data_IF_682748851062
#
_entry.id   IF_682748851062
#
_cell.length_a   1.000
_cell.length_b   1.000
_cell.length_c   1.000
_cell.angle_alpha   90.00
_cell.angle_beta   90.00
_cell.angle_gamma   90.00
#
_symmetry.space_group_name_H-M   'P 1'
#
loop_
_entity.id
_entity.type
_entity.pdbx_description
1 polymer ?
#
# COMPACT_ATOMS: atom_id res chain seq x y z
N UNK A 1 46.89 10.83 -9.66
CA UNK A 1 46.22 10.15 -10.74
C UNK A 1 44.78 10.20 -10.34
N UNK A 2 44.02 11.16 -10.55
CA UNK A 2 42.46 10.82 -9.60
C UNK A 2 41.43 10.08 -10.54
N UNK A 3 40.84 8.75 -9.87
CA UNK A 3 40.39 7.67 -10.60
C UNK A 3 38.95 8.62 -10.92
N UNK A 4 38.82 9.46 -11.83
CA UNK A 4 37.17 9.84 -11.87
C UNK A 4 36.46 9.14 -11.89
N UNK A 5 35.40 8.51 -10.97
CA UNK A 5 34.35 7.15 -11.45
C UNK A 5 33.31 7.95 -12.44
N UNK A 6 33.48 7.46 -13.33
CA UNK A 6 32.76 8.02 -14.77
C UNK A 6 31.23 7.74 -13.92
N UNK A 7 30.10 8.84 -13.36
CA UNK A 7 29.11 8.89 -14.09
C UNK A 7 28.40 7.90 -15.06
N UNK A 8 28.18 6.74 -14.92
CA UNK A 8 27.11 6.50 -15.81
C UNK A 8 25.99 7.26 -16.51
N UNK A 9 26.21 8.17 -17.22
CA UNK A 9 25.21 8.34 -18.26
C UNK A 9 24.06 7.73 -18.24
N UNK A 10 23.24 7.37 -17.58
CA UNK A 10 22.04 6.33 -18.20
C UNK A 10 21.44 6.90 -19.78
N UNK A 11 21.75 6.30 -20.48
CA UNK A 11 21.14 6.46 -21.58
C UNK A 11 18.98 6.59 -21.40
N UNK A 12 18.93 8.11 -21.60
CA UNK A 12 17.03 8.41 -21.18
C UNK A 12 16.72 7.37 -22.21
N UNK A 13 16.30 6.27 -21.98
CA UNK A 13 15.94 4.68 -22.67
C UNK A 13 14.20 5.44 -22.89
N UNK A 14 14.03 5.33 -23.98
CA UNK A 14 12.35 5.94 -24.13
C UNK A 14 11.52 5.11 -23.61
N UNK A 15 11.02 5.73 -22.41
CA UNK A 15 10.36 5.01 -21.36
C UNK A 15 9.23 3.98 -22.02
N UNK A 16 9.45 2.70 -21.72
CA UNK A 16 8.33 2.27 -22.63
C UNK A 16 6.68 2.21 -21.70
N UNK A 17 6.09 2.85 -22.54
CA UNK A 17 4.68 2.91 -22.20
C UNK A 17 3.94 1.50 -21.23
N UNK A 18 4.47 0.72 -21.34
CA UNK A 18 4.26 -0.60 -19.94
C UNK A 18 4.61 -0.05 -18.65
N UNK A 19 5.93 0.54 -18.64
CA UNK A 19 6.24 0.99 -17.15
C UNK A 19 5.67 1.82 -16.54
N UNK A 20 4.97 2.77 -17.35
CA UNK A 20 4.45 3.67 -17.00
C UNK A 20 2.80 3.55 -16.61
N UNK A 21 2.24 2.01 -17.30
CA UNK A 21 1.10 1.34 -17.27
C UNK A 21 0.97 1.13 -15.68
N UNK A 22 2.08 0.45 -15.90
CA UNK A 22 2.05 -0.54 -14.56
C UNK A 22 2.74 0.27 -13.02
N UNK A 23 3.48 1.57 -13.69
CA UNK A 23 3.50 2.51 -12.13
C UNK A 23 1.99 2.99 -12.21
N UNK A 24 1.29 3.65 -13.07
CA UNK A 24 -0.19 4.09 -13.24
C UNK A 24 -1.07 3.09 -12.27
N UNK A 25 -1.15 1.83 -12.68
CA UNK A 25 -1.59 0.53 -11.92
C UNK A 25 -1.61 0.61 -10.73
N UNK A 26 -0.45 0.30 -9.87
CA UNK A 26 -0.15 0.47 -8.73
C UNK A 26 -0.47 1.65 -7.48
N UNK A 27 0.09 3.05 -8.40
CA UNK A 27 -0.65 4.06 -7.97
C UNK A 27 -2.15 3.75 -7.90
N UNK A 28 -2.99 3.45 -8.64
CA UNK A 28 -4.24 3.83 -8.24
C UNK A 28 -4.81 2.67 -7.75
N UNK A 29 -4.34 1.76 -7.68
CA UNK A 29 -4.28 0.71 -6.66
C UNK A 29 -4.55 1.91 -5.30
N UNK A 30 -3.48 1.87 -4.95
CA UNK A 30 -3.15 2.73 -3.30
C UNK A 30 -4.40 3.46 -3.37
N UNK A 31 -4.76 4.24 -4.34
CA UNK A 31 -6.27 5.24 -3.74
C UNK A 31 -7.17 4.27 -3.93
N UNK A 32 -7.73 2.92 -4.30
CA UNK A 32 -8.68 2.54 -4.15
C UNK A 32 -8.61 2.51 -2.52
N UNK A 33 -7.66 1.72 -2.35
CA UNK A 33 -7.73 1.43 -0.80
C UNK A 33 -8.05 2.57 -0.04
N UNK A 34 -7.20 3.49 -0.01
CA UNK A 34 -7.50 4.72 0.54
C UNK A 34 -9.00 5.50 0.87
N UNK A 35 -9.43 5.27 -0.53
CA UNK A 35 -10.92 5.67 -0.95
C UNK A 35 -11.77 4.55 0.33
N UNK A 36 -11.73 3.39 -0.08
CA UNK A 36 -12.39 2.44 0.98
C UNK A 36 -12.45 2.92 2.29
N UNK A 37 -11.03 2.76 2.89
CA UNK A 37 -10.52 3.30 4.14
C UNK A 37 -11.83 4.92 4.29
N UNK A 38 -11.47 5.53 3.57
CA UNK A 38 -12.47 7.11 3.50
C UNK A 38 -13.40 6.80 3.90
N UNK A 39 -14.32 6.28 2.60
CA UNK A 39 -15.94 5.75 2.98
C UNK A 39 -16.01 4.90 4.27
N UNK A 40 -15.03 4.32 4.66
CA UNK A 40 -15.68 3.38 6.07
C UNK A 40 -15.41 4.03 7.33
N UNK A 41 -14.50 4.97 7.31
CA UNK A 41 -14.54 5.93 8.51
C UNK A 41 -15.68 6.89 8.55
N UNK A 42 -15.37 7.19 6.98
CA UNK A 42 -17.00 8.70 7.11
C UNK A 42 -18.09 7.80 7.06
N UNK A 43 -18.76 6.63 6.82
CA UNK A 43 -19.79 6.48 6.81
C UNK A 43 -19.99 6.19 8.71
N UNK A 44 -18.49 5.33 9.65
CA UNK A 44 -18.62 5.43 10.60
C UNK A 44 -19.14 6.81 11.12
N UNK A 45 -18.49 7.92 10.98
CA UNK A 45 -18.60 9.32 11.85
C UNK A 45 -19.70 9.87 11.43
N UNK A 46 -20.74 9.70 10.23
CA UNK A 46 -22.09 10.02 9.90
C UNK A 46 -23.11 9.00 10.74
N UNK A 47 -22.96 7.96 11.03
CA UNK A 47 -24.07 7.12 11.86
C UNK A 47 -23.32 7.20 13.10
N UNK A 48 -22.23 7.83 13.73
CA UNK A 48 -21.83 7.84 14.92
C UNK A 48 -22.91 9.46 15.21
N UNK A 49 -22.47 10.37 13.90
CA UNK A 49 -23.33 11.66 14.41
C UNK A 49 -24.63 12.07 14.19
N UNK A 50 -25.54 11.07 13.55
CA UNK A 50 -26.89 11.29 13.31
C UNK A 50 -27.52 10.09 14.73
N UNK A 51 -26.89 8.90 15.12
CA UNK A 51 -27.57 8.26 16.05
C UNK A 51 -27.11 8.34 17.41
N UNK A 52 -25.94 9.48 17.46
CA UNK A 52 -25.62 9.37 19.08
C UNK A 52 -25.25 8.29 20.09
N UNK A 53 -25.31 7.27 19.49
CA UNK A 53 -25.02 5.59 19.86
C UNK A 53 -24.03 5.11 19.76
N UNK A 54 -22.94 5.46 18.77
CA UNK A 54 -21.51 5.08 18.67
C UNK A 54 -20.78 5.03 19.47
N UNK A 55 -20.45 4.56 20.62
CA UNK A 55 -19.64 4.58 21.28
C UNK A 55 -18.58 3.25 20.70
N UNK A 56 -17.20 4.32 20.08
CA UNK A 56 -16.43 3.30 18.86
C UNK A 56 -15.92 1.85 19.70
N UNK A 57 -16.75 1.18 19.23
CA UNK A 57 -16.74 -0.23 19.96
C UNK A 57 -15.51 -0.73 18.93
N UNK A 58 -14.46 -0.11 18.68
CA UNK A 58 -13.61 -1.53 17.74
C UNK A 58 -13.61 -2.41 17.71
N UNK A 59 -14.48 -3.54 17.20
CA UNK A 59 -14.76 -4.59 16.84
C UNK A 59 -13.59 -5.13 16.04
N UNK A 60 -12.95 -6.46 16.61
CA UNK A 60 -12.08 -7.06 16.05
C UNK A 60 -12.19 -7.07 14.11
N UNK A 61 -13.58 -6.77 14.08
CA UNK A 61 -13.52 -7.15 12.32
C UNK A 61 -12.92 -5.59 11.61
N UNK A 62 -13.50 -4.46 12.48
CA UNK A 62 -13.71 -2.98 11.79
C UNK A 62 -11.95 -2.55 12.36
N UNK A 63 -11.26 -3.21 13.09
CA UNK A 63 -10.39 -2.85 13.61
C UNK A 63 -9.01 -3.28 12.53
N UNK A 64 -9.44 -5.01 12.02
CA UNK A 64 -8.52 -5.11 11.15
C UNK A 64 -9.28 -4.55 9.54
N UNK A 65 -10.27 -4.11 8.94
CA UNK A 65 -10.34 -3.49 7.99
C UNK A 65 -9.55 -2.16 8.24
N UNK A 66 -9.36 -1.90 9.24
CA UNK A 66 -8.61 -0.05 8.97
C UNK A 66 -7.07 -0.73 9.13
N UNK A 67 -6.79 -1.71 9.16
CA UNK A 67 -5.29 -1.78 9.59
C UNK A 67 -5.00 -2.72 8.35
N UNK A 68 -5.82 -3.28 7.50
CA UNK A 68 -5.80 -4.03 5.96
C UNK A 68 -5.80 -2.89 5.16
N UNK A 69 -6.87 -2.03 5.01
CA UNK A 69 -7.13 -1.27 4.09
C UNK A 69 -6.00 0.09 4.28
N UNK A 70 -5.73 0.66 5.31
CA UNK A 70 -4.74 1.61 5.50
C UNK A 70 -3.09 1.10 4.84
N UNK A 71 -2.62 0.23 5.63
CA UNK A 71 -1.66 -0.60 5.07
C UNK A 71 -1.37 -0.98 3.60
N UNK A 72 -2.37 -1.46 3.06
CA UNK A 72 -2.58 -1.65 1.33
C UNK A 72 -1.92 -0.58 1.08
N UNK A 73 -3.01 0.67 1.22
CA UNK A 73 -2.73 2.05 0.78
C UNK A 73 -1.30 2.47 0.59
N UNK A 74 -0.61 2.25 2.27
CA UNK A 74 0.25 3.51 2.36
C UNK A 74 1.93 2.47 1.93
N UNK A 75 1.74 0.80 1.44
CA UNK A 75 2.42 -0.02 1.05
C UNK A 75 2.57 0.08 -0.75
N UNK A 76 1.32 0.20 -1.08
CA UNK A 76 1.24 0.62 -2.69
C UNK A 76 1.80 1.74 -3.20
N UNK A 77 1.67 2.88 -2.67
CA UNK A 77 2.10 4.36 -2.57
C UNK A 77 3.74 3.94 -2.12
N UNK A 78 4.08 3.66 -1.41
CA UNK A 78 5.71 3.43 -1.30
C UNK A 78 6.41 2.55 -2.42
N UNK A 79 5.72 1.47 -2.67
CA UNK A 79 5.82 0.72 -3.53
C UNK A 79 5.55 0.93 -4.90
N UNK A 80 5.00 1.93 -5.19
CA UNK A 80 4.62 3.14 -6.61
C UNK A 80 5.90 4.06 -6.88
N UNK A 81 5.91 4.85 -5.36
CA UNK A 81 7.46 5.62 -5.38
C UNK A 81 8.51 5.39 -5.48
N UNK A 82 9.09 3.86 -5.02
CA UNK A 82 10.13 3.07 -5.14
C UNK A 82 10.35 3.00 -6.69
N UNK A 83 9.38 2.22 -7.18
CA UNK A 83 9.37 1.99 -8.70
C UNK A 83 9.59 3.12 -9.32
N UNK A 84 9.30 4.51 -9.53
CA UNK A 84 9.41 5.59 -10.32
C UNK A 84 11.17 5.53 -9.91
N UNK A 85 11.54 5.76 -8.40
CA UNK A 85 13.08 5.90 -8.65
C UNK A 85 13.36 5.16 -9.59
N UNK A 86 13.56 3.27 -8.90
CA UNK A 86 14.18 2.05 -9.43
C UNK A 86 13.73 1.43 -10.83
N UNK A 87 13.30 2.16 -11.69
CA UNK A 87 13.13 1.26 -12.72
C UNK A 87 13.22 0.40 -13.20
N UNK A 88 14.29 -0.52 -13.34
CA UNK A 88 15.19 -1.54 -13.81
C UNK A 88 14.80 -2.31 -12.90
N UNK A 89 14.65 -1.95 -11.31
CA UNK A 89 15.02 -3.04 -10.71
C UNK A 89 12.89 -3.49 -9.70
N UNK A 90 12.13 -2.86 -11.33
CA UNK A 90 10.50 -2.85 -11.14
C UNK A 90 9.96 -4.53 -10.68
N UNK A 91 10.34 -5.08 -10.97
CA UNK A 91 10.20 -6.60 -11.08
C UNK A 91 10.22 -7.65 -9.95
N UNK A 92 11.94 -7.01 -8.99
CA UNK A 92 12.58 -7.34 -7.74
C UNK A 92 11.39 -6.92 -6.66
N UNK A 93 11.27 -5.22 -6.83
CA UNK A 93 10.47 -4.66 -5.71
C UNK A 93 9.16 -4.91 -5.53
N UNK A 94 8.15 -5.43 -6.95
CA UNK A 94 7.14 -6.05 -7.15
C UNK A 94 6.75 -7.62 -6.04
N UNK A 95 7.95 -7.84 -6.46
CA UNK A 95 8.02 -9.35 -5.99
C UNK A 95 7.94 -9.72 -4.43
N UNK A 96 8.88 -8.48 -3.94
CA UNK A 96 9.36 -8.53 -2.67
C UNK A 96 8.78 -7.68 -2.30
N UNK A 97 7.57 -6.54 -2.71
CA UNK A 97 6.27 -6.73 -2.12
C UNK A 97 5.46 -7.19 -1.90
N UNK A 98 4.99 -8.30 -2.79
CA UNK A 98 4.00 -9.53 -2.93
C UNK A 98 4.15 -10.38 -1.74
N UNK A 99 5.83 -10.60 -1.36
CA UNK A 99 6.27 -11.80 -0.50
C UNK A 99 5.80 -10.57 1.29
N UNK A 100 6.03 -9.37 1.35
CA UNK A 100 5.77 -8.77 2.49
C UNK A 100 4.15 -8.50 2.81
N UNK A 101 4.14 -8.24 1.80
CA UNK A 101 1.99 -8.49 1.68
C UNK A 101 1.72 -9.71 2.47
N UNK A 102 2.18 -10.70 2.00
CA UNK A 102 1.18 -12.03 2.10
C UNK A 102 1.83 -12.69 3.57
N UNK A 103 3.23 -11.82 3.99
CA UNK A 103 3.76 -12.14 5.26
C UNK A 103 2.96 -10.99 6.67
N UNK A 104 2.29 -10.08 6.09
CA UNK A 104 1.86 -9.69 6.92
C UNK A 104 0.30 -9.71 6.80
N UNK A 105 -0.14 -10.43 5.80
CA UNK A 105 -1.35 -11.09 5.62
C UNK A 105 -2.03 -11.96 7.14
N UNK A 106 -0.88 -13.20 6.89
CA UNK A 106 -0.48 -14.27 7.52
C UNK A 106 -0.31 -13.81 9.10
N UNK A 107 0.35 -12.71 9.54
CA UNK A 107 0.41 -12.22 10.79
C UNK A 107 -0.51 -11.72 11.22
N UNK A 108 -1.12 -10.75 10.33
CA UNK A 108 -2.64 -10.60 10.50
C UNK A 108 -3.86 -11.63 10.68
N UNK A 109 -3.77 -12.36 10.12
CA UNK A 109 -5.02 -13.61 10.53
C UNK A 109 -4.29 -14.24 11.95
N UNK A 110 -3.16 -14.62 11.83
CA UNK A 110 -2.88 -15.26 13.48
C UNK A 110 -3.33 -14.27 14.53
N UNK A 111 -2.74 -12.84 14.24
CA UNK A 111 -3.22 -11.80 15.56
C UNK A 111 -4.84 -11.68 15.30
N UNK A 112 -5.23 -11.94 14.88
CA UNK A 112 -6.86 -11.93 14.89
C UNK A 112 -7.41 -13.30 15.35
N UNK A 113 -6.93 -14.13 14.98
CA UNK A 113 -7.39 -15.86 15.53
C UNK A 113 -6.80 -15.93 17.07
N UNK A 114 -5.99 -14.96 17.43
CA UNK A 114 -4.97 -15.40 18.62
C UNK A 114 -6.07 -14.38 19.64
N UNK A 115 -7.04 -13.12 19.41
CA UNK A 115 -7.84 -12.84 20.32
C UNK A 115 -9.00 -13.01 20.14
N UNK A 116 -9.10 -13.93 19.37
CA UNK A 116 -10.99 -14.40 19.05
C UNK A 116 -11.13 -15.52 20.06
N UNK A 117 -9.97 -16.18 20.75
CA UNK A 117 -9.39 -17.56 21.28
C UNK A 117 -9.88 -17.11 22.78
#
# INVERSE_FOLDING_TARGET
>A
MSKVKKKSTRSDGSLSEEDLKFERIIYFSGWIFLLILLVYLGAFFVVDFIFGLIKLQLNASSFSMIIFTGTNSAISFALATRIKKNRDQKKKLFVDWLKGEFLFCVIAILVVSAYQW
#
